data_IF_060762255312
#
_entry.id   IF_060762255312
#
_cell.length_a   1.000
_cell.length_b   1.000
_cell.length_c   1.000
_cell.angle_alpha   90.00
_cell.angle_beta   90.00
_cell.angle_gamma   90.00
#
_symmetry.space_group_name_H-M   'P 1'
#
loop_
_entity.id
_entity.type
_entity.pdbx_description
1 polymer ?
#
# COMPACT_ATOMS: atom_id res chain seq x y z
N UNK A 1 -3.18 -7.47 -8.90
CA UNK A 1 -1.77 -7.44 -8.88
C UNK A 1 -1.34 -8.51 -10.01
N UNK A 2 -0.70 -8.97 -10.73
CA UNK A 2 -0.05 -9.71 -11.72
C UNK A 2 1.15 -10.46 -11.30
N UNK A 3 1.85 -10.95 -10.68
CA UNK A 3 2.98 -10.89 -9.90
C UNK A 3 3.31 -12.98 -9.89
N UNK A 4 4.77 -13.41 -10.26
CA UNK A 4 5.06 -14.65 -10.04
C UNK A 4 5.51 -14.63 -9.10
N UNK A 5 6.45 -13.99 -8.18
CA UNK A 5 7.08 -14.36 -7.60
C UNK A 5 6.87 -13.31 -5.88
N UNK A 6 7.41 -13.61 -4.83
CA UNK A 6 6.94 -12.95 -3.48
C UNK A 6 7.96 -11.01 -3.57
N UNK A 7 8.99 -11.47 -4.18
CA UNK A 7 9.31 -10.46 -4.23
C UNK A 7 8.54 -9.01 -4.78
N UNK A 8 7.80 -9.63 -6.16
CA UNK A 8 6.69 -8.90 -7.55
C UNK A 8 5.65 -8.43 -6.34
N UNK A 9 5.07 -9.69 -5.33
CA UNK A 9 3.81 -9.10 -4.88
C UNK A 9 4.29 -7.95 -3.52
N UNK A 10 5.41 -8.45 -3.15
CA UNK A 10 5.90 -7.41 -2.22
C UNK A 10 5.96 -5.57 -2.60
N UNK A 11 6.84 -5.87 -3.90
CA UNK A 11 6.90 -4.78 -4.34
C UNK A 11 5.27 -3.47 -4.67
N UNK A 12 4.19 -4.77 -5.07
CA UNK A 12 3.09 -3.75 -4.80
C UNK A 12 2.29 -3.92 -3.73
N UNK A 13 2.58 -4.94 -2.84
CA UNK A 13 2.37 -4.62 -1.45
C UNK A 13 2.77 -3.31 -0.76
N UNK A 14 4.07 -2.75 -1.10
CA UNK A 14 4.86 -1.54 -0.30
C UNK A 14 3.94 -0.32 -1.10
N UNK A 15 3.93 -0.44 -2.31
CA UNK A 15 3.71 0.68 -3.25
C UNK A 15 1.83 0.83 -2.67
N UNK A 16 0.81 -0.06 -2.33
CA UNK A 16 -0.41 0.19 -1.78
C UNK A 16 -0.41 0.31 -0.47
N UNK A 17 0.89 0.37 0.85
CA UNK A 17 0.73 0.57 2.41
C UNK A 17 0.92 2.09 2.16
N UNK A 18 2.68 2.15 0.82
CA UNK A 18 2.73 3.65 0.60
C UNK A 18 1.10 4.63 0.64
N UNK A 19 0.57 4.24 -0.29
CA UNK A 19 -0.71 5.14 -1.23
C UNK A 19 -1.43 4.92 -0.21
N UNK A 20 -2.14 4.54 0.52
CA UNK A 20 -2.78 4.72 2.01
C UNK A 20 -2.05 5.30 2.95
N UNK A 21 -0.80 5.57 3.50
CA UNK A 21 -0.09 6.54 4.35
C UNK A 21 0.12 7.61 3.47
N UNK A 22 0.40 7.94 2.67
CA UNK A 22 0.53 9.71 1.42
C UNK A 22 -0.72 9.94 1.34
N UNK A 23 -1.19 8.99 0.79
CA UNK A 23 -2.86 9.46 0.12
C UNK A 23 -3.98 9.61 1.31
N UNK A 24 -3.71 8.97 2.52
CA UNK A 24 -4.11 8.90 3.72
C UNK A 24 -5.70 8.16 3.64
N UNK A 25 -5.50 7.29 2.75
CA UNK A 25 -6.95 6.34 2.44
C UNK A 25 -6.96 5.38 2.81
N UNK A 26 -7.93 4.68 2.08
CA UNK A 26 -8.35 2.67 1.81
C UNK A 26 -7.12 2.24 0.89
N UNK A 27 -6.23 1.65 0.93
CA UNK A 27 -5.76 1.09 -0.36
C UNK A 27 -6.04 -0.71 -0.15
N UNK A 28 -6.47 -1.34 -1.28
CA UNK A 28 -6.36 -2.98 -1.19
C UNK A 28 -6.23 -3.54 -2.67
N UNK A 29 -5.31 -4.51 -2.28
CA UNK A 29 -4.71 -5.21 -3.16
C UNK A 29 -5.67 -6.60 -3.08
N UNK A 30 -5.52 -6.67 -4.25
CA UNK A 30 -6.04 -8.04 -4.94
C UNK A 30 -4.92 -8.57 -5.80
N UNK A 31 -4.49 -9.82 -5.34
CA UNK A 31 -3.45 -10.44 -6.16
C UNK A 31 -4.15 -11.49 -6.95
N UNK A 32 -3.73 -11.87 -8.40
CA UNK A 32 -4.16 -13.22 -8.70
C UNK A 32 -3.19 -14.27 -7.94
N UNK A 33 -3.60 -15.84 -8.38
CA UNK A 33 -3.13 -16.38 -7.15
C UNK A 33 -3.35 -17.65 -7.78
N UNK A 34 -1.99 -18.87 -7.97
CA UNK A 34 -1.84 -19.70 -8.34
C UNK A 34 -1.90 -20.05 -9.43
N UNK A 35 -1.52 -21.13 -10.43
CA UNK A 35 -1.13 -21.88 -11.53
C UNK A 35 -2.47 -21.58 -12.35
N UNK A 36 -2.21 -21.04 -13.67
CA UNK A 36 -3.07 -20.75 -14.87
C UNK A 36 -2.46 -21.36 -16.25
N UNK A 37 -2.23 -22.60 -16.37
CA UNK A 37 -1.22 -22.96 -17.33
C UNK A 37 -1.75 -22.55 -18.41
N UNK A 38 -3.17 -22.17 -18.56
CA UNK A 38 -4.12 -22.16 -19.94
C UNK A 38 -3.71 -20.82 -20.52
N UNK A 39 -2.82 -19.67 -19.75
CA UNK A 39 -2.69 -18.21 -19.73
C UNK A 39 -1.63 -18.38 -20.00
N UNK A 40 -0.79 -17.93 -21.28
CA UNK A 40 0.73 -17.15 -21.24
C UNK A 40 1.20 -16.55 -20.28
N UNK A 41 0.57 -15.55 -20.35
CA UNK A 41 0.61 -14.17 -19.79
C UNK A 41 0.45 -14.22 -18.01
N UNK A 42 -0.07 -15.48 -17.71
CA UNK A 42 -0.47 -15.79 -16.43
C UNK A 42 -0.40 -16.91 -15.88
N UNK A 43 0.62 -17.65 -16.14
CA UNK A 43 1.20 -19.00 -16.03
C UNK A 43 1.04 -19.43 -14.13
N UNK A 44 1.92 -18.27 -13.79
CA UNK A 44 2.12 -18.71 -12.23
C UNK A 44 1.82 -17.31 -11.60
N UNK A 45 1.26 -17.35 -10.50
CA UNK A 45 1.06 -16.39 -9.65
C UNK A 45 1.14 -15.95 -8.37
N UNK A 46 2.06 -15.70 -7.75
CA UNK A 46 1.97 -15.74 -6.32
C UNK A 46 1.33 -14.27 -5.47
N UNK A 47 0.97 -14.46 -4.08
CA UNK A 47 0.66 -13.06 -3.66
C UNK A 47 -0.60 -13.80 -2.60
N UNK A 48 -0.70 -12.33 -1.83
CA UNK A 48 -2.12 -12.51 -0.36
C UNK A 48 -2.56 -10.91 -1.09
N UNK A 49 -4.27 -11.56 -0.53
CA UNK A 49 -4.76 -10.17 -0.53
C UNK A 49 -4.71 -9.23 0.50
N UNK A 50 -5.04 -8.05 0.25
CA UNK A 50 -4.81 -7.45 1.95
C UNK A 50 -5.14 -5.67 1.72
N UNK A 51 -5.92 -5.35 3.21
CA UNK A 51 -6.50 -3.74 3.00
C UNK A 51 -5.66 -2.97 3.62
N UNK A 52 -5.08 -1.82 3.21
CA UNK A 52 -4.23 -1.10 4.06
C UNK A 52 -5.16 0.53 4.50
N UNK A 53 -4.56 0.65 5.63
CA UNK A 53 -4.95 1.91 6.21
C UNK A 53 -3.89 2.95 6.31
N UNK A 54 -4.08 4.14 6.95
CA UNK A 54 -3.34 5.38 7.17
C UNK A 54 -2.55 4.82 8.63
N UNK A 55 -1.54 4.36 8.96
CA UNK A 55 -1.11 3.99 10.48
C UNK A 55 -1.27 5.34 11.75
N UNK A 56 -2.46 5.83 11.60
CA UNK A 56 -2.94 6.70 12.45
C UNK A 56 -4.17 6.43 13.48
N UNK A 57 -4.59 7.19 13.93
CA UNK A 57 -5.78 7.29 14.90
C UNK A 57 -6.71 6.81 14.48
N UNK A 58 -7.16 5.84 14.83
CA UNK A 58 -8.53 4.83 14.48
C UNK A 58 -8.05 3.61 13.54
N UNK A 59 -6.81 3.40 13.36
CA UNK A 59 -6.69 2.38 12.42
C UNK A 59 -5.47 1.99 13.41
N UNK A 60 -4.97 0.61 12.69
CA UNK A 60 -4.23 -0.42 13.34
C UNK A 60 -2.15 0.56 12.90
N UNK A 61 -1.49 0.27 13.80
CA UNK A 61 0.15 0.92 13.90
C UNK A 61 0.47 0.83 12.59
N UNK A 62 0.24 -0.95 12.41
CA UNK A 62 0.77 -1.28 11.14
C UNK A 62 0.28 -0.60 9.85
N UNK A 63 -0.60 0.10 9.55
CA UNK A 63 -1.11 0.01 8.97
C UNK A 63 -2.08 -1.12 7.59
N UNK A 64 -2.08 -2.26 8.60
CA UNK A 64 -2.68 -3.50 8.25
C UNK A 64 -4.16 -3.35 8.42
N UNK A 65 -5.02 -3.68 7.98
CA UNK A 65 -6.45 -3.75 8.19
C UNK A 65 -6.52 -5.45 8.29
N UNK A 66 -6.67 -5.81 7.62
CA UNK A 66 -6.89 -7.76 6.94
C UNK A 66 -5.65 -7.91 5.98
N UNK A 67 -5.11 -9.46 6.28
CA UNK A 67 -4.23 -9.77 4.94
C UNK A 67 -4.58 -11.39 5.12
N UNK A 68 -4.75 -12.41 3.97
CA UNK A 68 -4.99 -13.63 3.65
C UNK A 68 -3.61 -14.13 3.84
N UNK A 69 -3.41 -15.13 3.70
CA UNK A 69 -2.28 -16.40 3.78
C UNK A 69 -1.68 -16.04 2.44
N UNK A 70 -0.53 -16.69 2.35
CA UNK A 70 0.17 -16.41 1.03
C UNK A 70 0.24 -17.55 0.25
N UNK A 71 -0.14 -17.14 -1.12
CA UNK A 71 -0.61 -18.05 -1.91
C UNK A 71 -1.76 -19.24 -1.83
N UNK A 72 -3.09 -18.73 -1.03
CA UNK A 72 -3.90 -19.15 -0.97
C UNK A 72 -5.19 -18.51 -1.28
N UNK A 73 -6.06 -19.32 -1.79
CA UNK A 73 -7.37 -18.94 -2.35
C UNK A 73 -8.27 -18.52 -1.29
N UNK A 74 -8.76 -17.01 -1.04
CA UNK A 74 -9.77 -16.63 -0.24
C UNK A 74 -10.11 -15.39 -0.10
N UNK A 75 -10.96 -15.44 0.46
CA UNK A 75 -11.76 -13.57 0.05
C UNK A 75 -11.09 -12.78 1.46
N UNK A 76 -10.53 -11.56 1.77
CA UNK A 76 -10.12 -11.01 2.78
C UNK A 76 -11.15 -10.29 3.07
N UNK A 77 -12.16 -10.00 3.77
CA UNK A 77 -12.96 -8.96 4.27
C UNK A 77 -12.49 -8.38 6.00
N UNK A 78 -12.89 -6.97 5.51
CA UNK A 78 -13.13 -6.09 6.99
C UNK A 78 -13.79 -5.02 6.40
N UNK A 79 -14.35 -4.39 7.30
CA UNK A 79 -15.10 -3.35 8.15
C UNK A 79 -13.76 -2.05 8.05
N UNK A 80 -14.54 -1.13 7.47
CA UNK A 80 -13.46 0.04 7.57
C UNK A 80 -14.60 1.46 7.82
N UNK A 81 -14.36 1.84 9.10
CA UNK A 81 -14.86 3.57 9.76
C UNK A 81 -13.72 4.34 8.67
N UNK A 82 -15.16 4.71 7.94
CA UNK A 82 -15.00 6.18 6.91
C UNK A 82 -14.83 7.57 8.10
N UNK A 83 -15.68 7.24 9.22
CA UNK A 83 -15.38 8.54 10.01
C UNK A 83 -14.07 8.85 10.53
N UNK A 84 -13.61 7.32 10.63
CA UNK A 84 -11.87 7.31 11.58
C UNK A 84 -11.25 7.58 10.68
N UNK A 85 -11.19 7.57 9.17
CA UNK A 85 -10.73 8.18 7.93
C UNK A 85 -10.71 9.70 7.75
N UNK A 86 -12.10 10.26 8.12
CA UNK A 86 -12.20 11.77 8.17
C UNK A 86 -11.44 12.39 9.11
N UNK A 87 -11.11 11.42 10.25
CA UNK A 87 -10.78 12.03 11.38
C UNK A 87 -9.20 11.96 10.96
N UNK A 88 -8.73 11.31 10.58
CA UNK A 88 -7.19 11.30 9.79
C UNK A 88 -6.98 12.68 9.07
N UNK A 89 -7.74 12.85 8.27
CA UNK A 89 -7.94 13.97 6.85
C UNK A 89 -7.72 15.22 8.36
N UNK A 90 -9.04 15.27 9.10
CA UNK A 90 -8.91 16.52 9.80
C UNK A 90 -8.07 16.71 11.14
N UNK A 91 -7.38 16.13 11.25
CA UNK A 91 -6.61 16.03 12.93
C UNK A 91 -5.45 14.79 13.50
N UNK A 92 -5.55 13.94 12.13
CA UNK A 92 -4.36 13.05 12.18
C UNK A 92 -3.18 13.44 12.65
N UNK A 93 -2.20 12.00 13.25
CA UNK A 93 -0.30 12.83 14.15
C UNK A 93 -0.11 13.18 12.93
N UNK A 94 0.04 12.70 11.61
CA UNK A 94 0.66 12.92 10.79
C UNK A 94 -0.28 13.53 9.36
N UNK A 95 -0.16 14.80 8.67
CA UNK A 95 -0.95 15.91 7.72
C UNK A 95 -0.30 14.92 6.40
N UNK A 96 -0.17 14.46 6.33
CA UNK A 96 0.71 14.46 4.95
C UNK A 96 0.45 15.02 3.54
N UNK A 97 -1.16 14.39 3.64
CA UNK A 97 -1.92 15.02 2.68
C UNK A 97 -2.26 16.19 2.81
N UNK A 98 -2.51 16.93 3.38
CA UNK A 98 -2.90 18.31 3.96
C UNK A 98 -1.48 19.07 3.93
N UNK A 99 -0.57 18.97 4.09
CA UNK A 99 0.48 19.69 4.73
C UNK A 99 1.68 19.42 2.76
N UNK A 100 1.38 18.68 2.13
CA UNK A 100 1.48 18.19 1.29
C UNK A 100 2.06 19.60 0.13
N UNK A 101 1.06 20.58 -0.08
CA UNK A 101 1.76 21.95 -0.60
C UNK A 101 2.51 23.02 0.68
N UNK A 102 2.78 22.52 1.12
CA UNK A 102 4.28 23.17 1.52
C UNK A 102 5.41 22.76 1.65
N UNK A 103 5.36 21.75 0.98
CA UNK A 103 6.57 20.80 0.54
C UNK A 103 7.48 21.50 -0.37
N UNK A 104 8.81 22.38 -0.41
CA UNK A 104 9.34 23.11 -1.38
C UNK A 104 9.40 22.88 -2.31
N UNK A 105 8.69 23.41 -3.56
CA UNK A 105 8.97 22.96 -4.67
C UNK A 105 10.15 23.05 -5.66
N UNK A 106 10.42 21.80 -6.05
CA UNK A 106 12.02 21.45 -6.80
C UNK A 106 13.43 21.54 -5.15
N UNK A 107 13.84 20.58 -4.91
CA UNK A 107 14.94 20.85 -4.60
C UNK A 107 16.00 21.62 -5.40
N UNK A 108 16.53 22.35 -4.76
CA UNK A 108 17.42 23.55 -5.92
C UNK A 108 18.64 22.47 -6.32
N UNK A 109 19.22 23.81 -6.83
CA UNK A 109 20.88 23.16 -7.86
C UNK A 109 21.28 22.07 -7.01
N UNK A 110 21.45 20.45 -7.62
CA UNK A 110 22.11 19.67 -6.93
C UNK A 110 23.55 19.90 -6.86
N UNK A 111 24.54 19.57 -5.82
CA UNK A 111 25.80 19.89 -5.94
C UNK A 111 26.69 18.55 -5.75
N UNK A 112 27.62 18.36 -7.21
CA UNK A 112 28.19 16.79 -7.01
C UNK A 112 29.05 17.29 -6.64
N UNK A 113 29.57 16.07 -5.37
CA UNK A 113 30.73 16.35 -4.49
C UNK A 113 31.54 14.76 -4.99
N UNK A 114 32.99 15.08 -5.24
CA UNK A 114 33.52 13.61 -5.79
C UNK A 114 34.19 13.38 -4.23
N UNK A 115 33.83 12.11 -3.77
CA UNK A 115 34.82 11.66 -2.10
C UNK A 115 35.94 11.29 -2.82
N UNK A 116 37.25 11.49 -2.06
CA UNK A 116 38.49 11.29 -2.20
C UNK A 116 38.71 9.44 -1.91
#
# INVERSE_FOLDING_TARGET
SWTEAEEGYNRVRIGAMARALEGQCIAVQSPTQGAAPWSWFADENAGAAGIFAPPDKGFPPSGVIARGPMNAPGWVMAEVDLAALAQVHSAGNVRTRAHWSESPGRAGPVQTVTLA
#
